data_IF_442195231715
#
_entry.id   IF_442195231715
#
_cell.length_a   1.000
_cell.length_b   1.000
_cell.length_c   1.000
_cell.angle_alpha   90.00
_cell.angle_beta   90.00
_cell.angle_gamma   90.00
#
_symmetry.space_group_name_H-M   'P 1'
#
loop_
_entity.id
_entity.type
_entity.pdbx_description
1 polymer ?
#
# COMPACT_ATOMS: atom_id res chain seq x y z
N UNK A 1 -10.94 -10.29 -15.59
CA UNK A 1 -10.52 -10.18 -13.85
C UNK A 1 -9.86 -9.03 -13.66
N UNK A 2 -10.85 -8.22 -12.91
CA UNK A 2 -9.39 -6.99 -12.64
C UNK A 2 -8.48 -7.40 -12.12
N UNK A 3 -7.04 -6.93 -12.45
CA UNK A 3 -5.84 -7.60 -12.46
C UNK A 3 -5.41 -6.56 -10.98
N UNK A 4 -5.80 -5.62 -10.66
CA UNK A 4 -5.55 -4.36 -9.34
C UNK A 4 -6.69 -4.07 -8.83
N UNK A 5 -7.01 -3.90 -7.39
CA UNK A 5 -8.00 -3.22 -6.59
C UNK A 5 -6.65 -2.15 -6.17
N UNK A 6 -7.38 -0.96 -5.87
CA UNK A 6 -6.50 0.29 -4.96
C UNK A 6 -7.43 -0.14 -3.96
N UNK A 7 -6.46 0.90 -2.75
CA UNK A 7 -6.72 1.43 -1.42
C UNK A 7 -6.44 2.82 -1.22
N UNK A 8 -7.32 3.39 -0.94
CA UNK A 8 -7.50 4.86 -0.39
C UNK A 8 -6.78 5.18 1.20
N UNK A 9 -6.08 5.93 1.26
CA UNK A 9 -5.18 6.08 2.74
C UNK A 9 -6.05 6.73 3.52
N UNK A 10 -6.23 6.26 4.90
CA UNK A 10 -6.71 6.68 5.94
C UNK A 10 -5.46 7.35 6.62
N UNK A 11 -5.86 8.61 7.66
CA UNK A 11 -4.25 8.75 8.20
C UNK A 11 -4.79 9.69 9.59
N UNK A 12 -4.42 9.09 10.40
CA UNK A 12 -4.64 9.28 11.89
C UNK A 12 -3.61 10.06 12.82
N UNK A 13 -3.47 11.14 13.30
CA UNK A 13 -2.49 11.82 13.80
C UNK A 13 -1.60 11.24 14.81
N UNK A 14 -0.73 11.68 15.27
CA UNK A 14 0.42 11.03 15.97
C UNK A 14 -0.03 10.96 17.45
N UNK A 15 -0.39 9.35 17.43
CA UNK A 15 -0.38 8.96 18.78
C UNK A 15 0.50 7.34 18.89
N UNK A 16 1.24 6.99 20.22
CA UNK A 16 1.62 5.72 20.11
C UNK A 16 1.06 4.81 19.78
N UNK A 17 -0.12 4.44 18.94
CA UNK A 17 -0.93 3.47 19.06
C UNK A 17 -1.28 3.08 17.38
N UNK A 18 -1.17 4.42 16.43
CA UNK A 18 -1.66 4.76 15.17
C UNK A 18 -0.91 4.02 14.40
N UNK A 19 0.55 3.54 14.72
CA UNK A 19 1.32 3.14 13.71
C UNK A 19 0.76 1.32 13.74
N UNK A 20 0.57 1.17 15.18
CA UNK A 20 -0.26 -0.20 15.28
C UNK A 20 -1.44 -0.97 14.68
N UNK A 21 -2.28 0.50 14.82
CA UNK A 21 -3.80 0.51 14.16
C UNK A 21 -3.85 0.00 12.47
N UNK A 22 -2.64 1.45 12.00
CA UNK A 22 -2.36 1.50 10.66
C UNK A 22 -2.06 -0.06 9.85
N UNK A 23 -1.02 -0.68 10.99
CA UNK A 23 -0.73 -2.10 10.15
C UNK A 23 -1.40 -2.90 10.18
N UNK A 24 -2.76 -2.90 11.15
CA UNK A 24 -3.58 -3.76 11.40
C UNK A 24 -4.77 -3.77 10.50
N UNK A 25 -5.02 -2.56 10.26
CA UNK A 25 -5.71 -1.86 9.06
C UNK A 25 -4.90 -2.38 7.80
N UNK A 26 -4.29 -2.36 7.68
CA UNK A 26 -2.93 -2.71 6.09
C UNK A 26 -3.39 -3.72 6.53
N UNK A 27 -3.07 -5.15 6.72
CA UNK A 27 -3.29 -6.53 6.84
C UNK A 27 -4.57 -6.75 6.81
N UNK A 28 -5.65 -6.54 7.35
CA UNK A 28 -7.09 -6.62 7.19
C UNK A 28 -7.43 -6.11 5.54
N UNK A 29 -6.53 -5.26 5.49
CA UNK A 29 -7.31 -4.90 3.46
C UNK A 29 -6.38 -5.56 2.50
N UNK A 30 -4.82 -6.11 2.47
CA UNK A 30 -4.53 -7.15 1.89
C UNK A 30 -4.70 -8.56 2.04
N UNK A 31 -5.56 -9.10 3.23
CA UNK A 31 -6.13 -10.76 3.17
C UNK A 31 -7.37 -10.44 2.45
N UNK A 32 -8.08 -9.38 2.47
CA UNK A 32 -9.15 -9.14 1.59
C UNK A 32 -8.96 -9.54 -0.27
N UNK A 33 -8.25 -8.35 -0.12
CA UNK A 33 -7.55 -8.69 -1.87
C UNK A 33 -7.25 -9.90 -2.29
N UNK A 34 -6.14 -10.57 -1.58
CA UNK A 34 -5.49 -12.04 -1.54
C UNK A 34 -6.99 -13.02 -1.63
N UNK A 35 -8.07 -12.79 -0.87
CA UNK A 35 -9.34 -13.18 -1.08
C UNK A 35 -10.08 -13.55 -2.15
N UNK A 36 -10.00 -12.20 -2.43
CA UNK A 36 -11.05 -12.10 -4.01
C UNK A 36 -10.00 -12.51 -5.23
N UNK A 37 -8.70 -12.94 -5.10
CA UNK A 37 -7.33 -13.04 -5.93
C UNK A 37 -7.03 -12.56 -7.17
N UNK A 38 -6.93 -10.98 -5.96
CA UNK A 38 -5.63 -10.15 -6.47
C UNK A 38 -4.49 -10.69 -6.74
N UNK A 39 -3.64 -10.71 -7.72
CA UNK A 39 -2.17 -10.99 -7.29
C UNK A 39 -1.29 -9.42 -6.62
N UNK A 40 -1.35 -8.40 -6.92
CA UNK A 40 -0.93 -7.35 -6.53
C UNK A 40 -1.72 -6.19 -5.59
N UNK A 41 -1.63 -5.58 -4.87
CA UNK A 41 -2.20 -4.15 -4.53
C UNK A 41 -1.63 -2.75 -4.90
N UNK A 42 -2.22 -1.95 -5.03
CA UNK A 42 -1.72 -0.24 -5.04
C UNK A 42 -1.99 0.44 -4.31
N UNK A 43 -1.10 1.64 -4.22
CA UNK A 43 -1.45 2.53 -3.06
C UNK A 43 -0.50 3.92 -3.99
N UNK A 44 -1.55 4.69 -3.72
CA UNK A 44 -1.08 6.12 -4.06
C UNK A 44 -0.32 7.18 -2.98
N UNK A 45 0.42 7.77 -2.77
CA UNK A 45 0.56 8.34 -1.82
C UNK A 45 1.41 9.87 -2.31
N UNK A 46 1.45 11.10 -1.45
CA UNK A 46 2.01 12.08 -1.38
C UNK A 46 3.51 12.38 -1.78
N UNK A 47 4.76 12.44 -2.92
CA UNK A 47 5.67 12.58 -2.91
C UNK A 47 6.68 13.10 -1.95
N UNK A 48 6.19 14.03 -1.13
CA UNK A 48 6.26 14.84 -0.31
C UNK A 48 6.37 14.79 1.41
N UNK A 49 5.64 13.13 1.54
CA UNK A 49 4.85 12.77 2.59
C UNK A 49 5.77 11.31 3.08
N UNK A 50 7.18 11.59 3.80
CA UNK A 50 7.90 10.83 4.61
C UNK A 50 8.19 9.93 5.30
N UNK A 51 6.97 10.08 6.55
CA UNK A 51 6.68 9.16 7.22
C UNK A 51 5.20 8.28 6.76
N UNK A 52 4.62 8.62 6.27
CA UNK A 52 3.80 7.86 5.08
C UNK A 52 4.31 6.73 4.17
N UNK A 53 5.77 7.22 3.27
CA UNK A 53 6.57 6.61 2.34
C UNK A 53 7.48 4.93 3.68
N UNK A 54 7.79 5.96 4.74
CA UNK A 54 8.57 4.70 5.28
C UNK A 54 7.33 3.83 6.30
N UNK A 55 6.27 4.09 6.18
CA UNK A 55 5.55 3.49 6.83
C UNK A 55 5.18 2.10 5.37
N UNK A 56 5.01 2.81 4.79
CA UNK A 56 4.34 1.60 3.49
C UNK A 56 5.86 0.29 2.99
N UNK A 57 6.80 1.44 2.91
CA UNK A 57 8.21 0.29 2.54
C UNK A 57 8.31 -0.10 4.13
N UNK A 58 8.33 0.07 5.33
CA UNK A 58 8.56 -1.18 6.43
C UNK A 58 7.14 -2.09 6.50
N UNK A 59 6.29 -1.97 5.67
CA UNK A 59 5.17 -2.64 5.75
C UNK A 59 4.85 -3.75 3.98
N UNK A 60 5.90 -4.11 3.51
CA UNK A 60 6.37 -4.76 2.29
C UNK A 60 5.76 -3.82 1.06
N UNK A 61 5.37 -3.04 0.88
CA UNK A 61 5.29 -1.91 -0.39
C UNK A 61 6.50 -1.44 -1.10
N UNK A 62 6.85 -1.31 -2.31
CA UNK A 62 8.06 -0.92 -3.32
C UNK A 62 7.28 0.28 -4.08
N UNK A 63 8.15 1.11 -4.20
CA UNK A 63 7.97 2.33 -5.59
C UNK A 63 7.92 1.86 -6.82
N UNK A 64 6.67 1.91 -7.54
CA UNK A 64 7.05 1.42 -8.80
C UNK A 64 7.38 2.50 -9.73
N UNK A 65 7.30 3.31 -9.83
CA UNK A 65 8.30 4.96 -10.60
C UNK A 65 7.02 5.45 -11.31
N UNK A 66 5.77 4.88 -10.83
CA UNK A 66 4.43 5.66 -11.57
C UNK A 66 4.35 6.76 -10.80
N UNK A 67 3.88 7.95 -11.32
CA UNK A 67 3.13 9.47 -10.84
C UNK A 67 2.35 9.81 -11.19
N UNK A 68 1.89 10.55 -10.45
CA UNK A 68 0.60 11.59 -11.06
C UNK A 68 0.29 12.89 -10.24
N UNK A 69 -0.81 13.40 -10.90
CA UNK A 69 -1.24 14.87 -10.32
C UNK A 69 0.20 15.56 -10.17
N UNK A 70 0.78 15.65 -11.35
CA UNK A 70 2.04 16.50 -11.73
C UNK A 70 3.43 15.99 -10.72
N UNK A 71 3.59 14.71 -10.29
CA UNK A 71 4.53 14.32 -9.50
C UNK A 71 4.04 14.37 -8.32
N UNK A 72 3.02 15.28 -7.46
CA UNK A 72 2.77 14.99 -6.45
C UNK A 72 2.05 14.04 -5.66
N UNK A 73 1.86 12.71 -6.55
CA UNK A 73 1.43 11.49 -5.90
C UNK A 73 2.26 10.19 -6.63
N UNK A 74 3.10 9.68 -5.61
CA UNK A 74 3.70 8.42 -6.32
C UNK A 74 3.21 7.29 -5.84
N UNK A 75 3.16 6.07 -6.95
CA UNK A 75 2.66 4.95 -6.28
C UNK A 75 3.60 3.47 -5.92
N UNK A 76 2.87 2.79 -4.98
CA UNK A 76 3.41 2.06 -4.31
C UNK A 76 2.57 0.73 -4.73
N UNK A 77 3.46 -0.37 -4.46
CA UNK A 77 3.03 -1.69 -5.12
C UNK A 77 3.07 -2.77 -4.17
N UNK A 78 2.27 -3.41 -3.82
CA UNK A 78 2.84 -4.89 -2.79
C UNK A 78 2.04 -6.08 -3.62
N UNK A 79 2.97 -7.31 -3.50
CA UNK A 79 3.23 -8.29 -4.13
C UNK A 79 2.30 -9.22 -3.15
N UNK A 80 0.48 -9.75 -3.79
CA UNK A 80 -0.08 -10.63 -2.69
C UNK A 80 0.23 -11.77 -2.59
N UNK A 81 0.31 -12.47 -3.26
CA UNK A 81 1.14 -14.00 -4.06
C UNK A 81 2.62 -13.53 -4.10
N UNK A 82 3.45 -14.55 -3.37
CA UNK A 82 4.92 -14.60 -3.92
C UNK A 82 4.48 -15.54 -5.36
N UNK A 83 5.02 -15.08 -6.24
CA UNK A 83 5.33 -16.13 -7.89
C UNK A 83 5.57 -17.39 -7.21
N UNK A 84 4.96 -18.52 -6.94
CA UNK A 84 5.23 -19.89 -7.13
C UNK A 84 5.30 -19.76 -8.87
N UNK A 85 6.70 -19.55 -9.11
CA UNK A 85 7.24 -19.87 -10.20
C UNK A 85 7.78 -21.09 -9.77
N UNK A 86 7.36 -21.82 -11.06
CA UNK A 86 7.73 -23.36 -10.76
C UNK A 86 8.66 -22.77 -12.84
#
# INVERSE_FOLDING_TARGET
RPEVGGLGTVARGPGAGAAAVGRALMAVALDALRADGYRAAILWTLAGYPAGQRFYEATGWQPDGATRDEGRQIRYRHHLHEGAER
#
